data_IF_764843614492
#
_entry.id   IF_764843614492
#
_cell.length_a   1.000
_cell.length_b   1.000
_cell.length_c   1.000
_cell.angle_alpha   90.00
_cell.angle_beta   90.00
_cell.angle_gamma   90.00
#
_symmetry.space_group_name_H-M   'P 1'
#
loop_
_entity.id
_entity.type
_entity.pdbx_description
1 polymer ?
#
# COMPACT_ATOMS: atom_id res chain seq x y z
N UNK A 1 -18.37 -0.70 7.50
CA UNK A 1 -17.24 -0.92 8.18
C UNK A 1 -16.07 -1.73 6.67
N UNK A 2 -17.17 -2.84 6.14
CA UNK A 2 -16.82 -3.99 4.66
C UNK A 2 -15.90 -2.22 3.91
N UNK A 3 -16.70 -1.64 3.35
CA UNK A 3 -16.21 -0.90 1.96
C UNK A 3 -15.07 -0.26 2.82
N UNK A 4 -14.88 0.14 3.56
CA UNK A 4 -13.26 1.17 3.81
C UNK A 4 -12.30 0.63 3.51
N UNK A 5 -12.23 -1.07 4.26
CA UNK A 5 -11.43 -1.86 4.19
C UNK A 5 -10.98 -2.40 2.96
N UNK A 6 -12.15 -2.55 1.72
CA UNK A 6 -11.72 -2.79 0.85
C UNK A 6 -10.64 -1.98 0.05
N UNK A 7 -11.59 -0.79 0.07
CA UNK A 7 -10.94 0.51 -0.52
C UNK A 7 -9.38 0.53 -0.41
N UNK A 8 -8.91 0.36 1.23
CA UNK A 8 -7.70 0.32 1.48
C UNK A 8 -6.78 -1.18 0.85
N UNK A 9 -7.38 -2.21 0.70
CA UNK A 9 -6.53 -2.67 0.09
C UNK A 9 -6.18 -2.60 -1.31
N UNK A 10 -6.92 -2.22 -2.01
CA UNK A 10 -6.88 -1.48 -3.29
C UNK A 10 -6.05 -0.34 -3.45
N UNK A 11 -5.63 0.56 -2.89
CA UNK A 11 -4.93 1.41 -2.26
C UNK A 11 -3.36 0.75 -2.19
N UNK A 12 -3.78 -0.38 -1.43
CA UNK A 12 -2.13 -0.91 -0.99
C UNK A 12 -2.13 -2.00 -2.27
N UNK A 13 -2.31 -2.23 -2.97
CA UNK A 13 -2.84 -3.29 -4.70
C UNK A 13 -1.77 -2.02 -5.64
N UNK A 14 -2.45 -0.98 -5.63
CA UNK A 14 -1.59 0.20 -6.88
C UNK A 14 -0.41 1.07 -6.24
N UNK A 15 -0.36 0.57 -5.05
CA UNK A 15 1.26 1.43 -4.14
C UNK A 15 2.27 -0.23 -5.14
N UNK A 16 1.91 -1.20 -4.60
CA UNK A 16 3.13 -2.19 -5.18
C UNK A 16 3.09 -2.34 -6.32
N UNK A 17 2.53 -2.36 -7.31
CA UNK A 17 2.43 -2.13 -8.73
C UNK A 17 3.43 -1.39 -9.18
N UNK A 18 2.92 0.27 -8.52
CA UNK A 18 3.67 1.15 -8.99
C UNK A 18 5.39 0.84 -8.71
N UNK A 19 5.71 0.36 -7.17
CA UNK A 19 6.53 0.12 -6.57
C UNK A 19 7.56 -0.67 -8.01
N UNK A 20 6.39 -1.90 -7.84
CA UNK A 20 7.33 -3.10 -8.61
C UNK A 20 7.74 -2.35 -10.56
N UNK A 21 6.76 -2.07 -10.83
CA UNK A 21 6.81 -1.48 -12.08
C UNK A 21 7.79 -0.32 -12.48
N UNK A 22 8.06 0.92 -11.63
CA UNK A 22 8.89 1.83 -11.53
C UNK A 22 10.28 2.64 -10.66
N UNK A 23 9.94 1.22 -9.69
CA UNK A 23 11.51 1.31 -8.67
C UNK A 23 11.28 2.34 -7.74
N UNK A 24 10.00 3.59 -7.99
CA UNK A 24 10.03 4.49 -6.97
C UNK A 24 9.81 4.31 -5.45
N UNK A 25 10.43 4.97 -4.64
CA UNK A 25 11.03 4.58 -3.41
C UNK A 25 9.17 4.47 -2.75
N UNK A 26 8.89 3.43 -1.93
CA UNK A 26 7.45 3.16 -1.36
C UNK A 26 7.13 4.08 -0.40
N UNK A 27 7.93 4.98 0.15
CA UNK A 27 7.28 5.91 0.92
C UNK A 27 6.92 6.99 0.26
N UNK A 28 7.09 7.33 -0.83
CA UNK A 28 7.44 8.82 -1.71
C UNK A 28 5.39 8.12 -2.59
N UNK A 29 5.69 6.93 -3.01
CA UNK A 29 4.25 6.32 -3.91
C UNK A 29 3.18 6.09 -2.80
N UNK A 30 3.59 5.92 -1.25
CA UNK A 30 2.43 5.76 0.02
C UNK A 30 1.75 7.35 0.37
N UNK A 31 2.90 8.06 0.45
CA UNK A 31 2.89 9.32 0.86
C UNK A 31 1.89 10.22 -0.29
N UNK A 32 1.69 10.10 -1.79
CA UNK A 32 0.95 10.61 -2.76
C UNK A 32 -0.60 9.86 -2.77
N UNK A 33 -0.63 8.11 -3.17
CA UNK A 33 -1.62 7.90 -2.82
C UNK A 33 -2.72 7.82 -1.54
N UNK A 34 -2.32 8.07 -0.27
CA UNK A 34 -2.83 8.68 0.71
C UNK A 34 -3.30 9.47 1.18
N UNK A 35 -2.39 10.90 0.44
CA UNK A 35 -2.85 12.11 0.29
C UNK A 35 -4.15 12.33 -0.58
N UNK A 36 -4.12 11.48 -1.56
CA UNK A 36 -5.65 11.70 -2.74
C UNK A 36 -6.78 11.00 -1.64
N UNK A 37 -6.53 9.57 -1.00
CA UNK A 37 -7.55 8.98 -0.59
C UNK A 37 -7.74 9.24 0.75
N UNK A 38 -9.39 9.37 0.68
CA UNK A 38 -10.20 9.85 2.16
C UNK A 38 -9.96 8.76 3.06
N UNK A 39 -9.21 8.12 3.56
CA UNK A 39 -9.25 6.84 4.45
C UNK A 39 -8.76 7.60 5.56
N UNK A 40 -9.60 6.57 6.79
CA UNK A 40 -9.48 6.57 7.99
C UNK A 40 -8.03 6.57 8.36
N UNK A 41 -7.30 6.30 9.80
CA UNK A 41 -6.31 6.41 10.16
C UNK A 41 -5.65 4.99 10.23
N UNK A 42 -6.71 4.49 10.76
CA UNK A 42 -6.64 2.29 10.80
C UNK A 42 -6.47 2.19 9.49
N UNK A 43 -6.77 3.02 8.55
CA UNK A 43 -6.95 2.27 6.98
C UNK A 43 -5.50 2.48 6.41
N UNK A 44 -5.42 4.00 6.63
CA UNK A 44 -4.12 4.19 5.95
C UNK A 44 -2.66 3.70 7.12
N UNK A 45 -2.94 3.35 8.20
CA UNK A 45 -1.84 2.70 9.13
C UNK A 45 -1.89 0.86 8.30
N UNK A 46 -2.84 0.63 7.82
CA UNK A 46 -3.05 -0.67 7.68
C UNK A 46 -2.52 -0.62 6.24
N UNK A 47 -2.64 0.18 4.96
CA UNK A 47 -2.22 0.17 3.37
C UNK A 47 -0.28 0.31 3.90
N UNK A 48 -0.14 1.13 4.67
CA UNK A 48 1.48 1.33 4.99
C UNK A 48 2.18 0.03 5.43
N UNK A 49 1.54 -0.83 6.77
CA UNK A 49 2.10 -2.12 7.12
C UNK A 49 2.01 -3.02 6.61
N UNK A 50 0.72 -3.08 5.09
CA UNK A 50 0.86 -4.02 4.14
C UNK A 50 1.73 -4.11 3.11
N UNK A 51 1.93 -2.50 2.68
CA UNK A 51 2.87 -2.69 1.86
C UNK A 51 4.53 -3.01 2.19
N UNK A 52 4.87 -2.42 3.17
CA UNK A 52 5.67 -2.20 4.15
C UNK A 52 6.38 -3.76 3.74
N UNK A 53 5.49 -4.48 4.43
CA UNK A 53 5.59 -6.57 4.89
C UNK A 53 5.68 -6.97 3.70
N UNK A 54 4.73 -6.66 2.59
CA UNK A 54 4.61 -7.25 1.22
C UNK A 54 6.52 -7.12 0.63
N UNK A 55 7.18 -5.40 0.44
CA UNK A 55 8.30 -5.29 0.19
C UNK A 55 9.23 -5.75 0.96
N UNK A 56 9.24 -6.21 2.25
CA UNK A 56 10.27 -6.60 3.39
C UNK A 56 10.76 -8.12 2.93
N UNK A 57 9.16 -9.00 2.77
CA UNK A 57 9.39 -10.36 2.81
C UNK A 57 9.16 -10.66 1.07
N UNK A 58 9.34 -9.94 -0.07
CA UNK A 58 8.84 -10.43 -1.68
C UNK A 58 9.27 -11.61 -1.76
N UNK A 59 10.92 -11.53 -1.36
CA UNK A 59 11.61 -12.88 -1.93
C UNK A 59 11.13 -14.44 -1.29
N UNK A 60 10.41 -14.30 0.11
CA UNK A 60 9.61 -15.32 0.35
C UNK A 60 8.45 -15.10 0.02
N UNK A 61 7.94 -14.54 -0.32
CA UNK A 61 6.22 -14.38 -0.72
C UNK A 61 6.54 -15.10 -2.37
N UNK A 62 7.28 -14.99 -2.78
CA UNK A 62 7.40 -15.07 -4.17
C UNK A 62 8.36 -16.42 -4.98
N UNK A 63 8.58 -16.86 -3.54
CA UNK A 63 9.85 -18.26 -3.75
C UNK A 63 8.98 -19.36 -3.44
#
# INVERSE_FOLDING_TARGET
MTGQRRKARAVALQAMYEIDTTRHEAEEVLGRLLAEENLSGDNTAFVRQMVKQVVEHQAEIDG
#
